data_IF_063891709277
#
_entry.id   IF_063891709277
#
_cell.length_a   1.000
_cell.length_b   1.000
_cell.length_c   1.000
_cell.angle_alpha   90.00
_cell.angle_beta   90.00
_cell.angle_gamma   90.00
#
_symmetry.space_group_name_H-M   'P 1'
#
loop_
_entity.id
_entity.type
_entity.pdbx_description
1 polymer ?
#
# COMPACT_ATOMS: atom_id res chain seq x y z
N UNK A 1 -15.24 14.13 24.87
CA UNK A 1 -15.37 13.74 23.57
C UNK A 1 -15.96 12.75 23.43
N UNK A 2 -17.40 11.88 23.22
CA UNK A 2 -17.74 10.38 22.19
C UNK A 2 -17.42 10.59 20.75
N UNK A 3 -15.89 10.95 20.89
CA UNK A 3 -15.10 11.05 19.08
C UNK A 3 -15.60 9.87 18.68
N UNK A 4 -15.65 9.27 16.82
CA UNK A 4 -15.36 8.39 16.37
C UNK A 4 -13.86 8.21 16.37
N UNK A 5 -13.01 9.49 16.75
CA UNK A 5 -11.72 9.07 16.80
C UNK A 5 -11.15 9.73 18.12
N UNK A 6 -10.30 8.74 18.35
CA UNK A 6 -9.45 9.06 19.72
C UNK A 6 -8.16 9.58 19.15
N UNK A 7 -7.54 10.96 19.30
CA UNK A 7 -5.83 11.40 19.47
C UNK A 7 -5.85 11.57 21.15
N UNK A 8 -4.41 10.56 21.50
CA UNK A 8 -4.07 10.98 22.64
C UNK A 8 -2.64 11.68 22.71
N UNK A 9 -2.49 12.10 24.43
CA UNK A 9 -0.91 13.09 24.16
C UNK A 9 0.15 12.27 23.49
N UNK A 10 0.43 11.25 23.14
CA UNK A 10 1.46 10.13 22.17
C UNK A 10 1.42 10.74 20.97
N UNK A 11 0.33 11.15 20.29
CA UNK A 11 0.12 10.88 19.01
C UNK A 11 -0.37 10.05 18.48
N UNK A 12 -0.73 9.04 19.35
CA UNK A 12 -1.54 8.15 18.70
C UNK A 12 -2.70 8.24 18.40
N UNK A 13 -3.29 7.48 17.07
CA UNK A 13 -4.95 7.84 16.39
C UNK A 13 -5.88 6.30 17.12
N UNK A 14 -6.88 6.19 17.31
CA UNK A 14 -8.19 5.22 17.53
C UNK A 14 -8.95 5.48 16.76
N UNK A 15 -9.46 4.97 16.20
CA UNK A 15 -10.60 4.91 15.56
C UNK A 15 -11.75 4.14 16.51
N UNK A 16 -12.32 4.43 16.87
CA UNK A 16 -13.54 3.62 17.63
C UNK A 16 -14.64 3.14 16.66
N UNK A 17 -15.15 3.69 15.56
CA UNK A 17 -16.13 3.28 14.48
C UNK A 17 -16.02 4.20 13.46
N UNK A 18 -15.87 3.02 11.94
CA UNK A 18 -16.22 4.11 11.04
C UNK A 18 -14.82 3.33 10.05
N UNK A 19 -14.49 4.24 8.67
CA UNK A 19 -13.86 3.71 7.95
C UNK A 19 -12.79 5.20 7.52
N UNK A 20 -11.14 4.18 7.37
CA UNK A 20 -10.52 5.52 6.85
C UNK A 20 -10.53 5.24 5.41
N UNK A 21 -11.03 6.38 4.86
CA UNK A 21 -11.02 6.85 3.42
C UNK A 21 -9.83 7.74 2.93
N UNK A 22 -8.75 6.92 1.99
CA UNK A 22 -7.82 7.53 1.53
C UNK A 22 -8.04 7.84 -0.14
N UNK A 23 -7.01 8.82 0.06
CA UNK A 23 -7.04 9.68 -1.68
C UNK A 23 -6.28 8.19 -2.24
N UNK A 24 -6.34 8.69 -3.69
CA UNK A 24 -5.36 7.96 -4.32
C UNK A 24 -3.97 8.23 -4.35
N UNK A 25 -3.54 9.30 -3.46
CA UNK A 25 -1.96 9.63 -3.15
C UNK A 25 -1.35 8.53 -1.87
N UNK A 26 -2.08 7.72 -1.28
CA UNK A 26 -1.76 6.82 -0.32
C UNK A 26 -2.15 5.26 -0.35
N UNK A 27 -2.97 5.28 -1.08
CA UNK A 27 -3.77 3.93 -1.56
C UNK A 27 -3.78 3.28 -3.37
N UNK A 28 -3.67 2.63 -3.38
CA UNK A 28 -4.28 2.22 -4.73
C UNK A 28 -4.14 0.76 -5.16
N UNK A 29 -4.02 0.54 -6.39
CA UNK A 29 -4.28 -0.91 -6.94
C UNK A 29 -3.14 -1.13 -7.86
N UNK A 30 -2.13 -2.14 -8.00
CA UNK A 30 -1.18 -2.49 -8.83
C UNK A 30 -2.01 -3.82 -9.77
N UNK A 31 -1.71 -4.09 -10.99
CA UNK A 31 -2.01 -5.16 -12.08
C UNK A 31 -0.80 -5.50 -12.21
N UNK A 32 -0.38 -6.84 -12.31
CA UNK A 32 0.34 -7.53 -12.30
C UNK A 32 0.06 -8.76 -13.53
N UNK A 33 0.45 -8.43 -14.50
CA UNK A 33 0.16 -9.76 -15.63
C UNK A 33 0.56 -10.97 -15.39
N UNK A 34 0.03 -11.87 -16.13
CA UNK A 34 0.14 -13.19 -16.27
C UNK A 34 1.88 -13.42 -16.08
N UNK A 35 2.37 -14.32 -15.23
CA UNK A 35 3.87 -14.37 -15.53
C UNK A 35 4.92 -14.10 -15.42
N UNK A 36 4.10 -12.38 -15.01
CA UNK A 36 5.32 -11.58 -14.14
C UNK A 36 5.76 -11.18 -12.77
N UNK A 37 7.10 -10.90 -12.21
CA UNK A 37 7.54 -11.17 -11.31
C UNK A 37 7.47 -9.84 -10.42
N UNK A 38 7.09 -8.85 -11.18
CA UNK A 38 7.54 -7.13 -10.63
C UNK A 38 6.40 -6.65 -11.49
N UNK A 39 6.17 -5.62 -10.91
CA UNK A 39 5.26 -3.98 -11.02
C UNK A 39 6.13 -2.73 -10.94
N UNK A 40 6.28 -1.55 -11.02
CA UNK A 40 6.42 -0.15 -11.14
C UNK A 40 4.99 0.45 -10.68
N UNK A 41 5.24 0.68 -9.25
CA UNK A 41 3.93 2.02 -8.98
C UNK A 41 4.41 3.69 -9.15
N UNK A 42 4.30 4.20 -9.75
CA UNK A 42 4.38 5.66 -10.00
C UNK A 42 3.65 6.18 -9.10
N UNK A 43 4.47 7.37 -8.56
CA UNK A 43 3.97 8.52 -7.41
C UNK A 43 4.38 9.78 -7.79
N UNK A 44 3.99 10.61 -6.68
CA UNK A 44 4.70 12.19 -6.70
C UNK A 44 4.54 12.18 -5.29
N UNK A 45 5.40 12.13 -4.14
CA UNK A 45 5.22 12.18 -2.88
C UNK A 45 6.38 13.65 -2.56
N UNK A 46 6.16 14.37 -1.29
CA UNK A 46 6.66 15.37 -0.88
C UNK A 46 7.86 14.42 -0.02
N UNK A 47 7.54 13.31 0.51
CA UNK A 47 8.19 12.58 0.96
C UNK A 47 8.16 11.06 1.29
N UNK A 48 9.82 10.25 1.10
CA UNK A 48 9.58 8.51 0.78
C UNK A 48 8.36 7.98 2.32
N UNK A 49 7.68 7.27 1.75
CA UNK A 49 6.95 6.27 3.10
C UNK A 49 7.68 5.57 3.77
N UNK A 50 7.40 5.51 4.96
CA UNK A 50 7.79 5.24 5.98
C UNK A 50 7.97 3.34 5.90
N UNK A 51 6.73 2.83 5.26
CA UNK A 51 6.39 1.87 5.24
C UNK A 51 5.13 1.75 3.86
N UNK A 52 4.87 0.19 3.30
CA UNK A 52 4.23 0.49 2.09
C UNK A 52 3.73 -1.08 2.58
N UNK A 53 2.33 -1.28 2.74
CA UNK A 53 1.75 -2.35 2.99
C UNK A 53 0.88 -2.51 1.81
N UNK A 54 1.57 -4.20 1.71
CA UNK A 54 0.88 -4.90 -0.07
C UNK A 54 -0.19 -5.97 0.63
N UNK A 55 -0.98 -6.31 -0.35
CA UNK A 55 -1.96 -7.12 -0.16
C UNK A 55 -2.56 -8.07 -1.68
N UNK A 56 -2.00 -8.98 -2.07
CA UNK A 56 -2.32 -9.59 -3.26
C UNK A 56 -2.95 -10.30 -3.30
N UNK A 57 -4.31 -10.42 -4.52
CA UNK A 57 -5.04 -11.13 -4.37
C UNK A 57 -5.35 -12.71 -4.55
N UNK A 58 -3.56 -13.08 -4.59
CA UNK A 58 -3.37 -14.26 -4.73
C UNK A 58 -2.46 -14.81 -3.84
N UNK A 59 -2.43 -16.35 -3.95
CA UNK A 59 -1.08 -16.38 -2.77
C UNK A 59 0.42 -16.64 -3.05
N UNK A 60 0.76 -15.85 -2.33
CA UNK A 60 2.74 -15.57 -3.02
C UNK A 60 3.60 -14.71 -1.74
N UNK A 61 4.48 -14.58 -2.07
CA UNK A 61 5.38 -13.92 -1.18
C UNK A 61 5.39 -12.14 -2.03
N UNK A 62 5.26 -11.45 -0.89
CA UNK A 62 4.99 -9.93 -1.65
C UNK A 62 6.65 -9.08 -0.92
N UNK A 63 7.23 -8.05 -1.58
CA UNK A 63 7.71 -7.06 -0.85
C UNK A 63 7.91 -5.95 -2.08
N UNK A 64 8.72 -4.94 -1.24
CA UNK A 64 9.08 -3.47 -1.60
C UNK A 64 10.46 -3.16 -2.08
N UNK A 65 11.16 -3.13 -3.09
CA UNK A 65 12.09 -2.37 -3.53
C UNK A 65 12.13 -0.76 -3.74
N UNK A 66 13.46 -0.37 -4.35
CA UNK A 66 13.46 0.96 -4.91
C UNK A 66 12.35 1.95 -4.34
N UNK A 67 12.16 1.82 -2.69
CA UNK A 67 11.17 2.62 -2.36
C UNK A 67 11.87 4.31 -2.62
N UNK A 68 10.83 5.03 -3.55
CA UNK A 68 11.21 6.71 -3.49
C UNK A 68 10.48 7.56 -3.29
N UNK A 69 10.49 8.63 -4.02
CA UNK A 69 9.44 9.65 -3.91
C UNK A 69 8.32 9.95 -5.17
N UNK A 70 9.43 9.04 -5.88
CA UNK A 70 8.56 8.84 -7.22
C UNK A 70 7.81 7.81 -7.53
N UNK A 71 7.66 6.70 -6.24
CA UNK A 71 7.19 5.15 -6.11
C UNK A 71 8.02 4.79 -5.98
N UNK A 72 7.75 3.25 -6.04
CA UNK A 72 8.44 2.03 -5.61
C UNK A 72 8.17 0.64 -6.50
N UNK A 73 8.63 -0.44 -6.54
CA UNK A 73 8.43 -1.71 -7.24
C UNK A 73 8.17 -2.71 -6.16
N UNK A 74 6.84 -3.48 -6.81
CA UNK A 74 6.38 -4.47 -6.09
C UNK A 74 6.91 -5.57 -6.91
N UNK A 75 7.52 -6.72 -5.91
CA UNK A 75 7.94 -7.62 -6.34
C UNK A 75 7.08 -9.00 -5.67
N UNK A 76 6.97 -10.11 -6.58
CA UNK A 76 6.01 -11.56 -6.28
C UNK A 76 7.50 -12.64 -6.30
N UNK A 77 7.23 -13.78 -5.34
CA UNK A 77 8.04 -14.55 -5.44
C UNK A 77 7.32 -15.60 -6.01
N UNK A 78 6.32 -15.94 -6.52
CA UNK A 78 5.32 -16.53 -7.74
C UNK A 78 4.94 -15.73 -8.51
N UNK A 79 5.27 -15.72 -9.49
CA UNK A 79 4.37 -15.16 -10.74
C UNK A 79 2.70 -15.38 -11.07
N UNK A 80 1.73 -14.63 -11.05
CA UNK A 80 0.58 -15.24 -10.97
C UNK A 80 0.51 -15.96 -12.36
N UNK A 81 -0.69 -17.08 -12.54
CA UNK A 81 -1.00 -17.62 -13.82
C UNK A 81 -2.06 -16.55 -14.77
N UNK A 82 -2.96 -15.46 -13.84
CA UNK A 82 -3.52 -14.85 -14.47
C UNK A 82 -3.45 -13.89 -14.15
N UNK A 83 -4.00 -12.41 -14.76
CA UNK A 83 -4.12 -11.31 -14.33
C UNK A 83 -4.39 -10.97 -12.77
N UNK A 84 -2.99 -10.82 -11.90
CA UNK A 84 -3.63 -10.75 -10.68
C UNK A 84 -3.53 -8.97 -9.91
N UNK A 85 -4.20 -8.63 -8.84
CA UNK A 85 -4.20 -7.30 -8.48
C UNK A 85 -3.22 -7.32 -6.73
N UNK A 86 -2.76 -6.30 -6.93
CA UNK A 86 -2.52 -5.83 -5.35
C UNK A 86 -2.56 -4.90 -5.31
N UNK A 87 -3.30 -5.00 -3.82
CA UNK A 87 -3.44 -3.03 -3.28
C UNK A 87 -2.55 -3.16 -2.71
N UNK A 88 -2.30 -1.51 -2.32
CA UNK A 88 -1.04 -0.94 -1.83
C UNK A 88 -1.75 -0.10 -0.87
N UNK A 89 -0.94 0.26 0.36
CA UNK A 89 -0.89 1.43 1.12
C UNK A 89 0.08 2.20 1.41
N UNK A 90 0.44 3.21 1.31
CA UNK A 90 1.59 4.02 2.01
C UNK A 90 1.17 4.51 3.48
N UNK A 91 2.09 4.55 4.49
CA UNK A 91 2.26 5.54 5.65
C UNK A 91 3.57 5.99 6.11
N UNK A 92 3.74 7.44 6.38
CA UNK A 92 4.58 8.16 6.75
C UNK A 92 4.82 7.91 8.01
#
# INVERSE_FOLDING_TARGET
>A
MNGKVKVDEKGNISLLSGVIMGNDNFRGTGVLPSGETSLRIEMEWDEIPKTIVLTPNYNTNIWVTEKEKTGFVINVGTPPLEEASIDWVAIW
#
